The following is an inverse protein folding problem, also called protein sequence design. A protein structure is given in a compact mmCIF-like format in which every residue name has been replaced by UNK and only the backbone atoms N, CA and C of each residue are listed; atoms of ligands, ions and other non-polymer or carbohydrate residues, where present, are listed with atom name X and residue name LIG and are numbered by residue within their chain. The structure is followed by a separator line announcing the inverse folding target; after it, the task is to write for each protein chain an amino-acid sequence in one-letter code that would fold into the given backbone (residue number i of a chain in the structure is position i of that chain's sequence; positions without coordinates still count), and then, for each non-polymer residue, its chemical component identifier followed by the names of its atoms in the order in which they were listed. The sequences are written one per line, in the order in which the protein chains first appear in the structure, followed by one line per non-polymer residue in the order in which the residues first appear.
data_IF_136254917313
#
_entry.id   IF_136254917313
#
_cell.length_a   1.000
_cell.length_b   1.000
_cell.length_c   1.000
_cell.angle_alpha   90.00
_cell.angle_beta   90.00
_cell.angle_gamma   90.00
#
_symmetry.space_group_name_H-M   'P 1'
#
loop_
_entity.id
_entity.type
_entity.pdbx_description
1 polymer ?
#
# COMPACT_ATOMS: atom_id res chain seq x y z
N UNK A 1 37.14 -12.99 -8.85
CA UNK A 1 36.48 -13.45 -7.80
C UNK A 1 35.52 -12.42 -7.54
N UNK A 2 36.20 -10.82 -7.43
CA UNK A 2 35.92 -9.43 -7.05
C UNK A 2 34.57 -9.14 -8.42
N UNK A 3 34.88 -9.11 -9.55
CA UNK A 3 33.96 -8.78 -10.47
C UNK A 3 32.39 -10.03 -10.29
N UNK A 4 32.88 -10.77 -9.81
CA UNK A 4 31.05 -11.83 -9.53
C UNK A 4 30.94 -11.23 -8.56
N UNK A 5 31.37 -10.30 -7.78
CA UNK A 5 31.14 -10.24 -5.94
C UNK A 5 30.11 -8.88 -6.57
N UNK A 6 31.15 -8.02 -7.18
CA UNK A 6 30.07 -6.73 -7.62
C UNK A 6 29.29 -6.81 -8.69
N UNK A 7 28.87 -7.92 -9.26
CA UNK A 7 28.03 -8.40 -10.44
C UNK A 7 26.51 -8.67 -9.63
N UNK A 8 26.77 -9.57 -8.70
CA UNK A 8 26.11 -10.00 -7.86
C UNK A 8 25.20 -8.88 -6.98
N UNK A 9 26.16 -7.78 -6.37
CA UNK A 9 25.48 -6.64 -5.69
C UNK A 9 24.85 -5.88 -6.38
N UNK A 10 25.36 -5.03 -7.90
CA UNK A 10 24.08 -4.98 -8.56
C UNK A 10 23.23 -4.85 -9.14
N UNK A 11 22.87 -6.72 -9.02
CA UNK A 11 21.68 -7.19 -9.33
C UNK A 11 21.02 -7.33 -8.44
N UNK A 12 21.06 -7.35 -6.85
CA UNK A 12 20.42 -7.22 -5.86
C UNK A 12 20.06 -5.73 -5.51
N UNK A 13 20.81 -4.56 -6.01
CA UNK A 13 20.47 -3.44 -6.16
C UNK A 13 19.29 -3.26 -7.14
N UNK A 14 19.62 -3.89 -8.13
CA UNK A 14 18.55 -3.32 -9.16
C UNK A 14 17.20 -4.09 -9.04
N UNK A 15 17.35 -4.81 -8.48
CA UNK A 15 15.65 -5.69 -7.63
C UNK A 15 15.10 -4.66 -6.95
N UNK A 16 16.12 -3.79 -6.44
CA UNK A 16 15.36 -2.51 -5.53
C UNK A 16 14.67 -1.59 -6.12
N UNK A 17 15.96 -1.15 -7.47
CA UNK A 17 15.46 -0.01 -8.15
C UNK A 17 14.35 -0.32 -8.68
N UNK A 18 14.20 -1.40 -9.41
CA UNK A 18 12.51 -2.24 -9.98
C UNK A 18 11.54 -1.61 -8.97
N UNK A 19 11.51 -2.26 -7.86
CA UNK A 19 10.41 -2.34 -6.88
C UNK A 19 10.25 -0.46 -6.62
N UNK A 20 11.35 0.34 -6.17
CA UNK A 20 11.05 1.42 -6.36
C UNK A 20 10.38 2.54 -7.50
N UNK A 21 10.91 2.26 -9.14
CA UNK A 21 10.54 2.61 -10.09
C UNK A 21 8.67 2.46 -10.14
N UNK A 22 8.61 0.90 -9.84
CA UNK A 22 7.12 0.62 -9.64
C UNK A 22 6.38 1.61 -8.52
N UNK A 23 7.02 1.50 -7.59
CA UNK A 23 6.12 2.45 -6.53
C UNK A 23 6.15 3.86 -6.71
N UNK A 24 6.97 4.28 -7.25
CA UNK A 24 7.42 5.81 -7.93
C UNK A 24 6.34 6.19 -8.61
N UNK A 25 5.76 5.37 -9.92
CA UNK A 25 4.60 5.36 -10.43
C UNK A 25 3.77 5.54 -9.85
N UNK A 26 3.40 5.32 -8.75
CA UNK A 26 2.03 5.16 -7.91
C UNK A 26 2.42 6.71 -7.36
N UNK A 27 3.34 6.88 -6.61
CA UNK A 27 4.02 8.36 -6.02
C UNK A 27 3.34 9.27 -6.52
N UNK A 28 3.92 9.26 -7.72
CA UNK A 28 4.31 10.82 -8.47
C UNK A 28 2.90 11.24 -9.29
N UNK A 29 2.05 9.51 -9.78
CA UNK A 29 1.05 9.67 -10.48
C UNK A 29 -0.22 10.55 -9.36
N UNK A 30 -0.24 9.96 -8.07
CA UNK A 30 -1.00 10.68 -6.80
C UNK A 30 -0.67 12.23 -6.81
N UNK A 31 0.51 12.41 -6.56
CA UNK A 31 1.18 14.05 -6.32
C UNK A 31 0.15 14.65 -7.58
N UNK A 32 0.86 14.21 -8.68
CA UNK A 32 -0.15 14.81 -9.75
C UNK A 32 -1.21 15.05 -9.69
N UNK A 33 -2.08 14.15 -9.11
CA UNK A 33 -3.65 14.25 -9.34
C UNK A 33 -4.29 14.92 -8.00
N UNK A 34 -3.36 15.36 -7.05
CA UNK A 34 -3.72 16.64 -5.72
C UNK A 34 -3.36 15.70 -4.04
N UNK A 35 -3.38 14.33 -4.65
CA UNK A 35 -3.12 13.24 -3.23
C UNK A 35 -1.83 14.10 -2.48
N UNK A 36 -2.01 13.96 -1.47
CA UNK A 36 -0.66 14.33 -0.52
C UNK A 36 0.31 13.15 -0.33
N UNK A 37 1.76 12.89 -0.34
CA UNK A 37 2.70 12.25 0.54
C UNK A 37 2.36 11.33 1.59
N UNK A 38 1.94 10.44 1.71
CA UNK A 38 2.21 9.98 3.67
C UNK A 38 3.57 8.57 3.57
N UNK A 39 3.63 7.92 2.30
CA UNK A 39 4.49 6.83 2.45
C UNK A 39 5.51 6.22 1.70
N UNK A 40 6.65 6.09 1.43
CA UNK A 40 7.38 5.33 0.66
C UNK A 40 8.74 4.54 1.09
N UNK A 41 7.99 3.20 0.72
CA UNK A 41 9.14 1.94 1.22
C UNK A 41 9.71 1.33 -0.15
N UNK A 42 11.05 1.16 0.08
CA UNK A 42 11.41 -0.13 -0.83
C UNK A 42 12.66 -0.54 0.11
N UNK A 43 12.58 -2.06 0.07
CA UNK A 43 13.67 -2.92 1.03
C UNK A 43 13.51 -2.02 2.06
N UNK A 44 14.97 -2.00 2.72
CA UNK A 44 15.28 -1.84 3.80
C UNK A 44 15.14 -0.24 4.63
N UNK A 45 14.51 0.58 3.23
CA UNK A 45 14.72 2.03 3.15
C UNK A 45 13.03 2.51 2.94
N UNK A 46 12.49 3.15 4.05
CA UNK A 46 11.44 3.98 3.89
C UNK A 46 11.71 5.74 4.44
N UNK A 47 10.68 6.04 3.53
CA UNK A 47 9.87 7.60 3.90
C UNK A 47 8.85 7.41 4.33
N UNK A 48 8.44 8.61 4.86
CA UNK A 48 7.15 9.18 5.48
C UNK A 48 6.98 10.20 5.70
N UNK A 49 5.86 10.61 5.91
CA UNK A 49 5.40 12.06 6.42
C UNK A 49 4.96 11.93 7.92
N UNK A 50 5.19 12.64 8.51
CA UNK A 50 5.22 12.20 10.17
C UNK A 50 4.99 13.83 10.82
N UNK A 51 3.58 14.84 10.80
CA UNK A 51 2.75 15.73 10.48
C UNK A 51 3.68 16.20 9.58
N UNK A 52 4.08 17.65 9.55
CA UNK A 52 4.51 18.36 8.52
C UNK A 52 5.74 18.35 7.84
N UNK A 53 6.29 17.09 8.55
CA UNK A 53 7.88 16.44 8.02
C UNK A 53 8.36 15.27 7.50
N UNK A 54 8.85 15.29 6.41
CA UNK A 54 9.30 13.81 5.85
C UNK A 54 10.47 13.57 7.07
N UNK A 55 10.15 11.94 6.87
CA UNK A 55 11.14 11.58 7.69
C UNK A 55 11.86 10.48 7.07
N UNK A 56 12.81 10.37 7.13
CA UNK A 56 13.45 8.53 6.34
C UNK A 56 13.80 7.69 7.58
N UNK A 57 13.65 6.42 7.50
CA UNK A 57 13.48 5.32 8.40
C UNK A 57 14.34 4.40 7.91
N UNK A 58 14.94 3.53 8.52
CA UNK A 58 14.89 1.68 8.03
C UNK A 58 13.70 1.27 8.49
N UNK A 59 12.69 0.68 7.46
CA UNK A 59 12.42 -0.24 7.88
C UNK A 59 12.40 -1.51 8.09
N UNK A 60 11.83 -2.13 9.29
CA UNK A 60 12.48 -2.89 9.76
C UNK A 60 11.57 -4.47 9.49
N UNK A 61 10.03 -3.85 9.01
CA UNK A 61 9.06 -4.75 8.65
C UNK A 61 9.58 -5.60 7.54
N UNK A 62 9.74 -6.78 7.30
CA UNK A 62 10.01 -7.14 6.14
C UNK A 62 9.41 -8.02 4.95
N UNK A 63 7.92 -7.57 5.81
CA UNK A 63 6.76 -7.54 5.13
C UNK A 63 6.79 -6.45 3.87
N UNK A 64 6.92 -5.34 4.08
CA UNK A 64 7.06 -4.18 3.22
C UNK A 64 8.09 -4.26 2.62
N UNK A 65 9.16 -4.74 1.99
CA UNK A 65 10.51 -5.01 1.56
C UNK A 65 10.16 -4.62 0.04
N UNK A 66 8.91 -5.64 -0.42
CA UNK A 66 8.29 -5.74 -1.86
C UNK A 66 7.82 -4.19 -2.73
N UNK A 67 7.99 -3.40 -1.69
CA UNK A 67 7.21 -1.64 -2.06
C UNK A 67 6.61 -1.63 -0.98
N UNK A 68 6.00 -0.27 -1.20
CA UNK A 68 4.74 0.49 -0.33
C UNK A 68 4.79 2.02 -0.43
N UNK A 69 4.12 2.21 -1.61
CA UNK A 69 3.51 3.67 -1.86
C UNK A 69 2.03 3.74 -1.30
N UNK A 70 2.15 5.13 -0.38
CA UNK A 70 1.16 5.48 -0.01
C UNK A 70 0.99 6.76 -0.46
N UNK A 71 -0.21 7.22 -1.32
CA UNK A 71 -0.79 8.93 -1.08
C UNK A 71 -2.22 9.00 -0.84
N UNK A 72 -2.73 9.91 0.00
CA UNK A 72 -4.24 10.08 0.26
C UNK A 72 -4.16 11.27 -0.50
N UNK A 73 -6.03 12.15 -0.67
CA UNK A 73 -6.48 12.49 -0.88
C UNK A 73 -6.15 13.88 -0.01
N UNK A 74 -6.19 14.82 -0.42
CA UNK A 74 -6.29 16.65 0.15
C UNK A 74 -7.70 17.03 0.84
N UNK A 75 -8.56 16.81 0.16
CA UNK A 75 -9.95 17.27 0.12
C UNK A 75 -10.76 15.92 -0.29
N UNK A 76 -11.77 15.82 0.66
CA UNK A 76 -12.84 14.68 -0.16
C UNK A 76 -13.71 14.87 -0.70
N UNK A 77 -13.62 14.14 -1.90
CA UNK A 77 -14.30 14.57 -3.21
C UNK A 77 -14.67 13.60 -3.88
N UNK A 78 -15.73 13.40 -4.39
CA UNK A 78 -16.28 12.57 -5.33
C UNK A 78 -15.73 11.50 -6.13
N UNK A 79 -14.36 13.01 -7.24
CA UNK A 79 -13.65 12.41 -8.04
C UNK A 79 -12.30 11.46 -7.74
N UNK A 80 -12.20 11.38 -6.37
CA UNK A 80 -11.15 10.76 -5.78
C UNK A 80 -10.72 9.69 -6.51
N UNK A 81 -12.36 9.10 -5.99
CA UNK A 81 -11.61 7.42 -6.37
C UNK A 81 -11.46 7.21 -8.21
N UNK A 82 -12.18 8.13 -9.08
CA UNK A 82 -10.94 8.38 -10.35
C UNK A 82 -9.96 8.31 -10.35
N UNK A 83 -9.34 9.18 -9.53
CA UNK A 83 -7.56 9.66 -9.52
C UNK A 83 -7.30 8.50 -8.86
N UNK A 84 -7.91 7.94 -7.46
CA UNK A 84 -7.27 6.77 -7.15
C UNK A 84 -6.89 5.14 -8.43
N UNK A 85 -7.84 5.29 -9.01
CA UNK A 85 -8.05 3.98 -10.34
C UNK A 85 -6.66 4.11 -11.12
N UNK A 86 -6.74 5.68 -11.69
CA UNK A 86 -5.51 5.93 -12.32
C UNK A 86 -4.13 5.90 -11.92
N UNK A 87 -3.92 6.04 -10.40
CA UNK A 87 -2.93 6.01 -9.28
C UNK A 87 -2.64 4.09 -9.09
N UNK A 88 -3.68 3.78 -9.30
CA UNK A 88 -3.75 2.08 -8.95
C UNK A 88 -2.74 1.33 -10.60
N UNK A 89 -3.03 2.28 -11.81
CA UNK A 89 -2.65 1.57 -12.74
C UNK A 89 -1.16 2.10 -13.06
N UNK A 90 -0.65 3.58 -12.54
CA UNK A 90 0.54 4.01 -12.73
C UNK A 90 1.86 2.96 -12.12
N UNK A 91 1.97 2.17 -11.46
CA UNK A 91 2.70 1.43 -10.90
C UNK A 91 3.18 0.62 -12.16
N UNK A 92 2.34 -0.01 -12.28
CA UNK A 92 2.12 -1.34 -13.25
C UNK A 92 2.86 -0.52 -14.74
N UNK A 93 2.22 0.46 -15.50
CA UNK A 93 2.64 1.22 -16.31
C UNK A 93 4.36 1.60 -16.21
N UNK A 94 4.48 2.47 -14.96
CA UNK A 94 6.23 2.46 -15.13
C UNK A 94 7.19 1.25 -14.90
N UNK A 95 6.58 0.14 -14.18
CA UNK A 95 6.92 -1.12 -14.69
C UNK A 95 7.36 -1.64 -15.77
N UNK A 96 6.78 -1.28 -16.97
CA UNK A 96 6.70 -2.27 -18.19
C UNK A 96 7.49 -1.13 -18.80
N UNK A 97 7.26 0.24 -18.81
CA UNK A 97 8.07 1.64 -19.40
C UNK A 97 9.76 1.02 -18.89
N UNK A 98 9.69 0.80 -18.10
CA UNK A 98 11.26 0.46 -17.54
C UNK A 98 11.80 -0.51 -17.53
N UNK A 99 11.29 -2.01 -17.87
CA UNK A 99 11.84 -3.01 -18.21
C UNK A 99 12.00 -2.91 -19.86
N UNK A 100 10.65 -2.42 -21.00
CA UNK A 100 11.28 -1.73 -22.06
C UNK A 100 12.81 -0.90 -22.06
N UNK A 101 13.05 0.01 -21.69
CA UNK A 101 14.10 1.00 -21.43
C UNK A 101 15.52 0.13 -21.06
N UNK A 102 15.18 -1.00 -19.75
CA UNK A 102 16.23 -1.75 -19.35
C UNK A 102 16.80 -2.57 -20.84
N UNK A 103 15.61 -3.74 -21.23
CA UNK A 103 15.87 -4.15 -22.21
C UNK A 103 16.50 -3.40 -23.94
N UNK A 104 16.09 -2.39 -24.46
CA UNK A 104 16.85 -1.28 -25.12
C UNK A 104 18.31 -0.94 -24.83
N UNK A 105 18.40 -0.28 -23.73
CA UNK A 105 19.73 -0.11 -23.18
C UNK A 105 20.73 -1.76 -23.13
N UNK A 106 20.13 -2.79 -22.77
CA UNK A 106 21.01 -3.91 -22.58
C UNK A 106 21.56 -4.24 -24.42
N UNK A 107 20.38 -4.16 -25.22
CA UNK A 107 20.68 -4.72 -26.98
C UNK A 107 21.47 -3.32 -27.13
N UNK A 108 21.77 -2.14 -26.52
CA UNK A 108 22.17 -1.25 -27.30
C UNK A 108 23.63 -0.85 -26.53
N UNK A 109 24.05 -1.36 -25.26
CA UNK A 109 25.63 -1.46 -24.36
C UNK A 109 26.18 -2.45 -24.57
N UNK A 110 27.58 -2.55 -24.61
CA UNK A 110 28.32 -3.37 -24.09
C UNK A 110 29.34 -3.09 -23.15
N UNK A 111 28.60 -3.35 -22.24
CA UNK A 111 29.49 -3.04 -20.45
C UNK A 111 29.68 -4.55 -19.82
N UNK A 112 30.87 -3.97 -18.77
CA UNK A 112 31.14 -5.37 -18.05
C UNK A 112 29.69 -5.63 -17.35
N UNK A 113 28.89 -5.08 -17.18
CA UNK A 113 27.75 -5.83 -16.20
C UNK A 113 26.65 -5.80 -16.95
N UNK A 114 26.28 -5.55 -18.65
CA UNK A 114 25.32 -5.67 -19.07
C UNK A 114 24.03 -6.73 -18.43
N UNK A 115 24.45 -7.35 -18.25
CA UNK A 115 23.57 -8.65 -17.40
C UNK A 115 23.12 -8.52 -16.74
N UNK A 116 23.22 -7.62 -15.80
CA UNK A 116 22.53 -6.81 -14.72
C UNK A 116 20.93 -5.76 -15.48
N UNK A 117 21.14 -5.52 -16.63
CA UNK A 117 19.94 -4.58 -17.20
C UNK A 117 18.80 -5.74 -17.52
N UNK A 118 19.70 -6.88 -17.86
CA UNK A 118 18.36 -7.85 -18.74
C UNK A 118 18.17 -8.30 -17.52
N UNK A 119 18.56 -8.50 -16.34
CA UNK A 119 17.74 -9.01 -15.07
C UNK A 119 17.04 -8.00 -14.68
N UNK A 120 17.09 -6.70 -14.43
CA UNK A 120 16.54 -5.55 -14.13
C UNK A 120 15.39 -5.59 -15.15
N UNK A 121 15.45 -5.96 -16.47
CA UNK A 121 14.37 -6.04 -17.19
C UNK A 121 13.24 -7.03 -17.40
N UNK A 122 13.57 -8.20 -16.87
CA UNK A 122 12.99 -9.53 -16.92
C UNK A 122 12.37 -9.31 -14.95
N UNK A 123 13.20 -8.81 -14.07
CA UNK A 123 12.32 -8.27 -12.73
C UNK A 123 10.81 -7.46 -13.26
N UNK A 124 10.83 -6.42 -13.72
CA UNK A 124 10.21 -5.15 -13.48
C UNK A 124 9.32 -5.60 -14.71
N UNK A 125 9.36 -6.38 -15.55
CA UNK A 125 8.33 -7.49 -16.30
C UNK A 125 7.94 -8.17 -15.09
N UNK A 126 8.44 -8.85 -14.75
CA UNK A 126 7.60 -9.84 -13.66
C UNK A 126 6.97 -8.88 -12.65
N UNK A 127 7.37 -7.98 -11.86
CA UNK A 127 6.32 -7.29 -11.01
C UNK A 127 5.59 -6.76 -12.00
N UNK A 128 5.06 -5.90 -13.25
CA UNK A 128 4.17 -5.89 -13.64
C UNK A 128 2.80 -6.79 -14.07
N UNK A 129 3.49 -8.52 -14.51
CA UNK A 129 2.96 -9.11 -14.51
C UNK A 129 2.08 -9.81 -13.13
N UNK A 130 2.77 -9.63 -11.82
CA UNK A 130 2.26 -10.17 -10.94
C UNK A 130 1.47 -9.49 -10.34
N UNK A 131 1.71 -7.79 -10.62
CA UNK A 131 0.84 -6.68 -9.83
C UNK A 131 -0.10 -6.67 -10.83
N UNK A 132 -0.16 -6.68 -11.98
CA UNK A 132 -1.63 -7.12 -13.23
C UNK A 132 -2.33 -8.62 -12.99
N UNK A 133 -2.29 -9.26 -12.01
CA UNK A 133 -2.84 -10.45 -11.69
C UNK A 133 -3.93 -10.00 -10.44
N UNK A 134 -5.04 -10.74 -10.74
CA UNK A 134 -6.07 -9.88 -9.87
C UNK A 134 -6.64 -10.97 -8.55
N UNK A 135 -5.32 -10.30 -7.52
CA UNK A 135 -5.35 -11.28 -6.35
C UNK A 135 -5.36 -10.18 -4.98
N UNK A 136 -5.27 -11.17 -3.67
CA UNK A 136 -5.44 -10.08 -2.70
C UNK A 136 -4.22 -10.87 -2.04
N UNK A 137 -3.22 -9.94 -1.30
CA UNK A 137 -1.99 -10.71 -0.29
C UNK A 137 -2.29 -9.86 1.15
N UNK A 138 -2.87 -10.25 2.25
CA UNK A 138 -2.78 -9.49 3.64
C UNK A 138 -4.40 -8.61 3.42
N UNK A 139 -3.84 -7.69 3.53
CA UNK A 139 -4.79 -6.23 3.14
C UNK A 139 -5.03 -5.66 1.95
N UNK A 140 -3.81 -6.00 1.53
CA UNK A 140 -3.71 -5.16 0.04
C UNK A 140 -3.67 -5.77 -1.53
N UNK A 141 -4.91 -5.48 -1.96
CA UNK A 141 -5.14 -5.73 -3.41
C UNK A 141 -3.53 -5.61 -4.59
N UNK A 142 -4.04 -6.85 -4.98
CA UNK A 142 -2.70 -6.19 -6.32
C UNK A 142 -3.68 -4.85 -6.95
N UNK A 143 -2.77 -3.94 -7.58
CA UNK A 143 -3.07 -2.55 -8.29
C UNK A 143 -3.85 -3.45 -9.44
N UNK A 144 -4.31 -4.77 -9.85
CA UNK A 144 -5.42 -4.84 -10.95
C UNK A 144 -6.73 -5.21 -10.17
N UNK A 145 -6.83 -5.59 -9.12
CA UNK A 145 -7.86 -5.94 -8.31
C UNK A 145 -8.43 -4.73 -7.39
N UNK A 146 -7.53 -3.71 -7.03
CA UNK A 146 -7.93 -2.81 -6.65
C UNK A 146 -8.70 -1.35 -7.59
N UNK A 147 -8.35 -1.73 -8.58
CA UNK A 147 -8.45 -0.77 -10.27
C UNK A 147 -9.99 -1.36 -10.48
N UNK A 148 -9.92 -3.14 -10.58
CA UNK A 148 -11.14 -3.19 -11.13
C UNK A 148 -12.32 -2.88 -10.25
N UNK A 149 -12.51 -2.81 -8.61
CA UNK A 149 -12.84 -2.92 -7.77
C UNK A 149 -13.50 -1.08 -7.47
N UNK A 150 -12.27 -0.27 -7.61
CA UNK A 150 -12.54 1.30 -8.29
C UNK A 150 -13.41 1.54 -9.36
N UNK A 151 -13.70 0.22 -10.67
CA UNK A 151 -13.68 0.68 -11.66
C UNK A 151 -15.38 0.27 -12.04
N UNK A 152 -15.47 -0.83 -11.35
CA UNK A 152 -16.42 -1.43 -11.50
C UNK A 152 -17.63 -0.69 -10.72
N UNK A 153 -19.35 -0.61 -11.22
CA UNK A 153 -20.12 -0.12 -10.54
C UNK A 153 -21.07 -1.00 -9.37
N UNK A 154 -20.57 -1.05 -8.36
CA UNK A 154 -20.58 -1.88 -7.26
C UNK A 154 -20.61 -1.77 -6.19
N UNK A 155 -20.97 -2.62 -5.16
CA UNK A 155 -20.75 -2.27 -3.35
C UNK A 155 -19.58 -2.08 -2.99
N UNK A 156 -18.04 -3.07 -4.12
CA UNK A 156 -16.78 -2.76 -3.40
C UNK A 156 -16.30 -1.59 -3.65
N UNK A 157 -16.88 -0.50 -4.91
CA UNK A 157 -16.41 0.43 -5.38
C UNK A 157 -16.50 2.30 -4.16
N UNK A 158 -17.92 1.68 -3.33
CA UNK A 158 -18.48 2.26 -1.69
C UNK A 158 -17.11 1.98 -0.70
N UNK A 159 -16.66 0.65 -1.05
CA UNK A 159 -16.17 0.22 0.19
C UNK A 159 -14.64 0.84 -0.07
N UNK A 160 -13.90 1.04 -1.27
CA UNK A 160 -12.64 1.58 -1.36
C UNK A 160 -13.13 3.04 -0.86
N UNK A 161 -13.94 3.63 -1.12
CA UNK A 161 -14.12 5.00 -1.40
C UNK A 161 -14.21 5.11 0.56
N UNK A 162 -15.03 4.50 0.99
CA UNK A 162 -14.79 4.16 2.41
C UNK A 162 -13.62 4.37 3.14
N UNK A 163 -13.07 3.23 2.87
CA UNK A 163 -11.57 3.09 3.24
C UNK A 163 -10.70 3.90 2.71
N UNK A 164 -10.66 4.54 1.55
CA UNK A 164 -9.64 6.02 1.15
C UNK A 164 -10.33 7.09 2.27
N UNK A 165 -11.43 7.29 2.35
CA UNK A 165 -11.99 8.19 3.38
C UNK A 165 -11.84 8.12 4.98
N UNK A 166 -11.55 7.02 5.55
CA UNK A 166 -11.24 6.31 6.76
C UNK A 166 -9.66 6.69 7.10
N UNK A 167 -9.12 6.45 6.22
CA UNK A 167 -7.48 6.70 5.74
C UNK A 167 -6.73 7.76 5.82
N UNK A 168 -7.64 8.84 5.21
CA UNK A 168 -7.89 10.18 4.69
C UNK A 168 -7.98 10.83 5.87
N UNK A 169 -8.58 10.73 6.60
CA UNK A 169 -8.98 11.76 7.95
C UNK A 169 -8.20 11.06 9.06
N UNK A 170 -7.81 9.37 9.13
CA UNK A 170 -6.89 9.38 10.24
C UNK A 170 -5.20 9.81 9.82
N UNK A 171 -4.84 10.26 8.77
CA UNK A 171 -3.44 10.09 8.35
C UNK A 171 -3.80 12.34 9.24
N UNK A 172 -4.67 12.80 9.20
CA UNK A 172 -4.69 14.09 9.62
C UNK A 172 -4.44 14.40 11.08
N UNK A 173 -4.76 13.08 11.94
CA UNK A 173 -4.86 13.49 13.68
C UNK A 173 -4.63 12.64 14.38
N UNK A 174 -4.29 11.22 13.07
CA UNK A 174 -4.22 10.31 14.30
C UNK A 174 -5.04 9.38 15.02
N UNK A 175 -6.29 9.98 14.70
CA UNK A 175 -7.48 9.48 15.41
C UNK A 175 -8.76 9.20 14.50
N UNK A 176 -9.32 8.16 15.25
CA UNK A 176 -10.31 7.63 14.31
C UNK A 176 -11.93 7.83 14.71
N UNK A 177 -11.54 9.11 15.86
CA UNK A 177 -13.08 9.71 16.64
C UNK A 177 -14.10 10.95 15.29
N UNK A 178 -13.18 10.90 14.55
CA UNK A 178 -13.88 12.12 13.53
C UNK A 178 -14.02 11.33 11.84
N UNK A 179 -13.92 10.03 12.10
CA UNK A 179 -14.57 9.04 10.94
C UNK A 179 -16.05 8.92 10.66
N UNK A 180 -16.70 8.76 9.45
CA UNK A 180 -17.65 8.29 9.39
C UNK A 180 -18.57 6.91 9.81
N UNK A 181 -19.32 6.89 10.75
CA UNK A 181 -19.92 5.48 11.28
C UNK A 181 -20.05 4.83 10.19
N UNK A 182 -21.14 5.39 9.00
CA UNK A 182 -21.75 4.83 7.68
C UNK A 182 -20.06 3.67 7.17
N UNK A 183 -19.24 4.94 6.89
CA UNK A 183 -17.43 4.59 6.31
C UNK A 183 -17.10 2.99 6.90
N UNK A 184 -17.47 3.26 7.91
CA UNK A 184 -17.12 1.75 8.91
C UNK A 184 -17.82 0.38 9.05
N UNK A 185 -19.10 0.73 8.84
CA UNK A 185 -20.29 -0.16 8.30
C UNK A 185 -20.22 -0.98 7.02
N UNK A 186 -19.77 -0.13 5.97
CA UNK A 186 -19.00 -0.29 4.81
C UNK A 186 -18.63 -1.02 4.87
N UNK A 187 -17.01 -1.09 5.33
CA UNK A 187 -16.08 -1.69 5.41
C UNK A 187 -15.89 -3.17 5.98
N UNK A 188 -17.03 -3.17 6.92
CA UNK A 188 -17.73 -4.78 8.01
C UNK A 188 -18.25 -5.35 6.96
N UNK A 189 -19.03 -5.20 6.18
CA UNK A 189 -19.80 -5.38 4.98
C UNK A 189 -18.93 -6.10 3.99
N UNK A 190 -18.14 -5.67 3.89
CA UNK A 190 -17.21 -6.65 2.78
C UNK A 190 -16.44 -7.06 3.44
N UNK A 191 -16.49 -8.66 2.77
CA UNK A 191 -15.46 -10.05 3.59
C UNK A 191 -13.94 -9.68 3.78
N UNK A 192 -13.66 -8.77 2.57
CA UNK A 192 -11.87 -8.37 2.67
C UNK A 192 -11.73 -7.82 3.64
N UNK A 193 -12.49 -6.62 3.79
CA UNK A 193 -11.86 -5.56 4.90
C UNK A 193 -13.00 -5.55 6.41
N UNK A 194 -13.76 -6.37 6.14
CA UNK A 194 -14.31 -6.88 8.00
C UNK A 194 -13.47 -6.65 8.80
N UNK A 195 -12.49 -7.31 9.04
CA UNK A 195 -11.75 -7.01 9.90
C UNK A 195 -10.97 -5.62 10.47
N UNK A 196 -10.65 -5.06 9.05
CA UNK A 196 -10.17 -4.01 9.39
C UNK A 196 -11.13 -3.06 9.83
N UNK A 197 -12.50 -3.38 9.54
CA UNK A 197 -14.05 -2.39 9.83
C UNK A 197 -13.76 -2.77 11.23
N UNK A 198 -13.80 -3.64 11.97
CA UNK A 198 -14.31 -4.07 12.98
C UNK A 198 -13.14 -3.65 14.03
N UNK A 199 -11.78 -3.92 13.59
CA UNK A 199 -10.96 -2.72 14.28
C UNK A 199 -10.95 -1.23 14.27
N UNK A 200 -11.43 -0.72 12.96
CA UNK A 200 -11.97 0.84 13.36
C UNK A 200 -12.89 1.07 14.13
N UNK A 201 -13.87 -0.09 14.27
CA UNK A 201 -15.13 -0.03 14.97
C UNK A 201 -14.76 0.20 16.20
N UNK A 202 -13.80 -0.66 16.82
CA UNK A 202 -13.40 -0.13 18.20
C UNK A 202 -12.80 0.63 18.45
N UNK A 203 -11.78 1.14 17.53
CA UNK A 203 -11.10 2.46 17.94
C UNK A 203 -11.97 3.52 17.96
N UNK A 204 -13.24 3.78 17.15
CA UNK A 204 -13.64 4.81 17.31
C UNK A 204 -14.42 4.84 18.25
N UNK A 205 -15.22 3.93 18.80
CA UNK A 205 -16.05 3.67 20.15
C UNK A 205 -15.32 3.90 21.35
N UNK A 206 -14.18 3.79 20.95
CA UNK A 206 -13.27 3.75 22.60
C UNK A 206 -12.62 5.30 22.64
N UNK A 207 -12.47 5.90 21.61
CA UNK A 207 -12.33 7.21 21.42
C UNK A 207 -13.27 7.90 21.76
N UNK A 208 -14.74 7.69 21.40
CA UNK A 208 -16.10 8.32 21.49
C UNK A 208 -16.60 7.99 22.75
N UNK A 209 -15.95 6.82 23.27
CA UNK A 209 -16.98 6.46 25.08
C UNK A 209 -16.34 5.98 25.68
N UNK A 210 -15.14 5.66 25.94
CA UNK A 210 -13.77 5.39 26.58
C UNK A 210 -13.79 3.91 27.05
N UNK A 211 -14.89 2.71 26.11
CA UNK A 211 -14.96 1.78 26.22
C UNK A 211 -15.26 1.07 24.63
N UNK A 212 -14.81 -0.16 24.48
CA UNK A 212 -15.38 -1.10 24.11
C UNK A 212 -16.41 -1.31 23.57
N UNK A 213 -17.61 -1.05 22.50
CA UNK A 213 -18.64 -2.30 22.60
C UNK A 213 -18.49 -3.48 22.69
N UNK A 214 -19.15 -4.99 23.23
CA UNK A 214 -19.08 -5.96 23.58
C UNK A 214 -19.20 -7.03 22.40
N UNK A 215 -19.99 -6.72 21.64
CA UNK A 215 -20.48 -7.03 20.85
C UNK A 215 -19.59 -7.24 19.39
N UNK A 216 -19.49 -5.81 19.07
CA UNK A 216 -18.04 -5.21 18.12
C UNK A 216 -16.71 -6.42 18.67
N UNK A 217 -16.18 -6.32 20.07
CA UNK A 217 -15.06 -6.75 20.33
C UNK A 217 -15.21 -8.22 20.30
N UNK A 218 -15.94 -9.23 20.51
CA UNK A 218 -16.65 -10.75 20.32
C UNK A 218 -16.06 -11.12 18.80
N UNK A 219 -16.90 -9.88 18.17
CA UNK A 219 -16.57 -10.41 16.21
C UNK A 219 -14.92 -9.85 15.99
N UNK A 220 -14.75 -9.33 16.45
CA UNK A 220 -13.05 -8.58 16.32
C UNK A 220 -12.42 -9.86 16.80
N UNK A 221 -12.47 -10.51 17.92
CA UNK A 221 -11.50 -11.49 18.44
C UNK A 221 -11.78 -13.18 17.85
N UNK A 222 -13.37 -13.19 17.37
CA UNK A 222 -13.22 -14.44 16.56
C UNK A 222 -13.09 -14.40 15.29
N UNK A 223 -12.79 -13.28 14.50
CA UNK A 223 -12.31 -12.88 13.39
C UNK A 223 -10.46 -13.08 13.07
N UNK A 224 -10.37 -12.05 14.41
CA UNK A 224 -8.09 -12.40 14.67
C UNK A 224 -8.08 -13.84 14.41
N UNK A 225 -8.80 -15.06 15.38
CA UNK A 225 -8.34 -16.13 15.23
C UNK A 225 -7.90 -17.05 13.61
N UNK A 226 -8.87 -16.64 12.42
CA UNK A 226 -8.42 -16.68 10.96
C UNK A 226 -7.60 -15.72 10.31
N UNK A 227 -7.07 -14.60 11.07
CA UNK A 227 -6.28 -13.96 10.71
C UNK A 227 -5.15 -14.03 10.54
N UNK A 228 -3.84 -13.84 9.87
CA UNK A 228 -2.55 -13.69 9.90
C UNK A 228 -2.41 -12.84 11.34
N UNK A 229 -0.97 -13.88 11.98
CA UNK A 229 -1.22 -13.55 13.67
C UNK A 229 0.20 -12.24 13.50
N UNK A 230 0.60 -11.90 12.62
CA UNK A 230 1.44 -10.66 12.45
C UNK A 230 0.27 -9.06 12.69
N UNK A 231 -0.75 -9.65 11.75
CA UNK A 231 -1.78 -8.58 11.50
C UNK A 231 -2.05 -8.14 12.95
N UNK A 232 -2.72 -9.49 13.62
CA UNK A 232 -3.45 -9.38 14.16
C UNK A 232 -2.49 -8.77 15.44
N UNK A 233 -1.55 -9.16 15.93
CA UNK A 233 -0.42 -8.60 16.58
C UNK A 233 -0.61 -7.14 16.41
N UNK A 234 0.04 -6.78 15.53
CA UNK A 234 -0.30 -5.32 14.66
C UNK A 234 -1.43 -4.40 15.32
N UNK A 235 -2.40 -5.02 15.24
CA UNK A 235 -4.07 -4.14 15.51
C UNK A 235 -3.99 -4.34 17.61
N UNK A 236 -3.88 -5.31 17.64
CA UNK A 236 -3.95 -5.37 19.38
C UNK A 236 -2.99 -4.68 20.04
N UNK A 237 -1.64 -4.31 18.99
CA UNK A 237 -0.50 -2.98 19.91
C UNK A 237 -1.43 -2.05 19.66
N UNK A 238 -1.90 -1.73 19.02
CA UNK A 238 -2.45 0.24 18.40
C UNK A 238 -3.87 -0.08 19.24
N UNK A 239 -4.78 -1.08 19.60
CA UNK A 239 -5.74 -1.01 20.77
C UNK A 239 -5.06 -1.04 22.38
N UNK A 240 -4.18 -1.73 22.32
CA UNK A 240 -3.46 -1.77 23.77
C UNK A 240 -3.29 -0.50 23.97
N UNK A 241 -2.64 0.67 23.39
CA UNK A 241 -1.76 2.23 22.92
C UNK A 241 -2.83 2.92 23.41
N UNK A 242 -4.43 3.05 22.70
CA UNK A 242 -5.28 3.56 23.26
C UNK A 242 -5.44 2.96 25.09
N UNK A 243 -5.64 2.53 25.56
CA UNK A 243 -5.92 2.44 26.54
C UNK A 243 -5.12 3.02 27.94
N UNK A 244 -3.86 3.14 27.53
CA UNK A 244 -2.81 3.91 28.07
C UNK A 244 -2.61 5.46 28.31
#
# INVERSE_FOLDING_TARGET
MTIKIIETFCTIVMVFIVLGVHELGHLITGLKLGFRFELFVVGPLGIKKNHDKIRVYLNKNVAHYGGLAATLPTEDKPDNIKKLAIICLAGPIASIVFAVILAALYLTTEFQFSKVLLVGALASLGIFLVTTIPNKTGMFFTDRKRYERLTKNGPERSVELALLRILGNYAKDNSYVNINEDDIELLISDEHYKFFGLFTKLTYQFEKEGNYNLDTKEQYDSLSELMPKSMVKAMNMQLVKLRK
#
